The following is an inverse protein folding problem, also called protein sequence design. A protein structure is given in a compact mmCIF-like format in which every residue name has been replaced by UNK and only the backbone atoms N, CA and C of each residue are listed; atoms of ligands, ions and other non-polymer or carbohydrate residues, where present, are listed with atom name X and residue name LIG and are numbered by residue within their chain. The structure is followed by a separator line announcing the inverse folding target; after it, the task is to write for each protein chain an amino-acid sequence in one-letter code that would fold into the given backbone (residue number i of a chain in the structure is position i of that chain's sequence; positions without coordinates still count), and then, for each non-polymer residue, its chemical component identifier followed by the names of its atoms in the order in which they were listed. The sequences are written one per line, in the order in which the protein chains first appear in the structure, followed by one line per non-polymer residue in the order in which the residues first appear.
data_IF_711939910058
#
_entry.id   IF_711939910058
#
_cell.length_a   1.000
_cell.length_b   1.000
_cell.length_c   1.000
_cell.angle_alpha   90.00
_cell.angle_beta   90.00
_cell.angle_gamma   90.00
#
_symmetry.space_group_name_H-M   'P 1'
#
loop_
_entity.id
_entity.type
_entity.pdbx_description
1 polymer ?
#
# COMPACT_ATOMS: atom_id res chain seq x y z
N UNK A 1 -10.36 -31.74 2.81
CA UNK A 1 -11.25 -30.95 3.23
C UNK A 1 -11.13 -29.64 1.81
N UNK A 2 -11.77 -29.47 1.06
CA UNK A 2 -11.41 -28.81 -0.53
C UNK A 2 -10.36 -27.67 -0.09
N UNK A 3 -9.20 -27.53 -0.14
CA UNK A 3 -9.11 -25.68 -0.24
C UNK A 3 -9.50 -24.33 -0.35
N UNK A 4 -10.63 -24.63 -1.33
CA UNK A 4 -11.76 -23.47 -1.17
C UNK A 4 -12.80 -23.76 0.02
N UNK A 5 -13.56 -24.74 0.75
CA UNK A 5 -13.76 -24.63 1.79
C UNK A 5 -13.29 -23.90 2.86
N UNK A 6 -11.89 -24.21 3.23
CA UNK A 6 -10.77 -24.15 4.04
C UNK A 6 -10.83 -21.30 3.55
N UNK A 7 -10.67 -22.15 2.37
CA UNK A 7 -10.61 -20.12 2.33
C UNK A 7 -11.79 -19.17 2.69
N UNK A 8 -12.84 -20.09 2.40
CA UNK A 8 -14.39 -19.75 2.58
C UNK A 8 -14.10 -19.17 4.08
N UNK A 9 -14.14 -20.53 4.87
CA UNK A 9 -14.47 -20.61 6.28
C UNK A 9 -13.52 -19.12 7.02
N UNK A 10 -12.14 -19.32 6.17
CA UNK A 10 -11.12 -18.13 6.84
C UNK A 10 -11.10 -16.75 6.64
N UNK A 11 -12.34 -16.63 5.46
CA UNK A 11 -12.22 -15.19 4.84
C UNK A 11 -13.72 -14.95 4.84
N UNK A 12 -14.73 -15.47 5.64
CA UNK A 12 -16.09 -15.33 5.32
C UNK A 12 -16.83 -13.59 5.69
N UNK A 13 -16.22 -13.02 6.79
CA UNK A 13 -16.41 -11.52 7.19
C UNK A 13 -15.83 -10.74 5.70
N UNK A 14 -14.37 -10.81 5.89
CA UNK A 14 -13.95 -10.05 4.64
C UNK A 14 -14.57 -10.18 3.36
N UNK A 15 -15.32 -11.40 3.05
CA UNK A 15 -16.46 -11.73 1.71
C UNK A 15 -17.85 -10.94 1.80
N UNK A 16 -18.14 -11.04 3.08
CA UNK A 16 -19.39 -10.49 3.65
C UNK A 16 -19.49 -8.87 3.47
N UNK A 17 -18.12 -8.26 4.08
CA UNK A 17 -18.14 -6.63 4.19
C UNK A 17 -17.75 -6.40 2.50
N UNK A 18 -16.76 -7.40 1.46
CA UNK A 18 -16.63 -7.02 0.24
C UNK A 18 -18.23 -6.76 -0.62
N UNK A 19 -18.89 -7.75 -0.16
CA UNK A 19 -20.30 -8.12 -1.48
C UNK A 19 -20.98 -6.89 -0.94
N UNK A 20 -21.26 -6.52 0.33
CA UNK A 20 -21.74 -4.79 1.00
C UNK A 20 -21.41 -3.92 0.33
N UNK A 21 -20.27 -3.52 0.58
CA UNK A 21 -19.79 -2.50 -0.64
C UNK A 21 -20.07 -2.93 -1.81
N UNK A 22 -19.57 -3.66 -2.60
CA UNK A 22 -20.13 -3.85 -3.91
C UNK A 22 -21.45 -3.57 -4.51
N UNK A 23 -22.30 -4.62 -3.81
CA UNK A 23 -23.93 -4.23 -3.76
C UNK A 23 -24.13 -2.35 -3.63
N UNK A 24 -23.65 -2.14 -2.00
CA UNK A 24 -23.88 -0.26 -2.41
C UNK A 24 -23.68 0.46 -3.40
N UNK A 25 -22.04 -0.16 -4.21
CA UNK A 25 -21.19 1.09 -5.17
C UNK A 25 -22.64 0.68 -6.84
N UNK A 26 -22.52 -0.46 -7.14
CA UNK A 26 -23.35 -0.76 -8.11
C UNK A 26 -24.37 -0.85 -8.20
N UNK A 27 -25.03 -0.25 -7.10
CA UNK A 27 -26.93 -0.03 -7.15
C UNK A 27 -27.27 -1.22 -7.86
N UNK A 28 -29.09 -1.17 -7.31
CA UNK A 28 -29.85 -2.06 -7.40
C UNK A 28 -30.34 -2.84 -9.06
N UNK A 29 -29.42 -1.78 -9.75
CA UNK A 29 -30.27 -2.19 -11.25
C UNK A 29 -29.34 -2.81 -12.20
N UNK A 30 -28.00 -3.01 -11.89
CA UNK A 30 -27.06 -3.70 -12.85
C UNK A 30 -26.74 -4.76 -12.29
N UNK A 31 -27.94 -6.17 -11.87
CA UNK A 31 -27.74 -7.40 -11.19
C UNK A 31 -26.36 -8.33 -11.51
N UNK A 32 -26.41 -8.45 -13.18
CA UNK A 32 -25.85 -9.39 -14.15
C UNK A 32 -23.92 -8.98 -13.73
N UNK A 33 -23.82 -7.62 -13.50
CA UNK A 33 -22.59 -6.71 -13.49
C UNK A 33 -22.00 -6.71 -11.74
N UNK A 34 -23.18 -7.01 -10.89
CA UNK A 34 -23.02 -7.33 -9.35
C UNK A 34 -22.44 -8.49 -9.59
N UNK A 35 -23.25 -9.38 -9.95
CA UNK A 35 -22.58 -11.09 -9.81
C UNK A 35 -21.42 -11.25 -10.77
N UNK A 36 -21.08 -10.74 -10.97
CA UNK A 36 -19.98 -10.64 -12.52
C UNK A 36 -18.33 -10.39 -11.49
N UNK A 37 -19.23 -8.78 -10.47
CA UNK A 37 -17.51 -8.18 -9.75
C UNK A 37 -17.75 -9.40 -9.14
N UNK A 38 -18.87 -10.11 -8.04
CA UNK A 38 -18.89 -10.80 -6.86
C UNK A 38 -17.66 -12.21 -7.22
N UNK A 39 -18.42 -11.98 -8.48
CA UNK A 39 -17.64 -13.96 -8.63
C UNK A 39 -16.22 -13.57 -9.56
N UNK A 40 -15.41 -12.57 -9.55
CA UNK A 40 -14.82 -11.56 -9.90
C UNK A 40 -13.40 -11.90 -8.51
N UNK A 41 -13.97 -11.35 -7.64
CA UNK A 41 -13.67 -10.75 -6.31
C UNK A 41 -13.46 -12.22 -5.29
N UNK A 42 -14.63 -13.50 -5.48
CA UNK A 42 -14.16 -14.89 -5.07
C UNK A 42 -12.71 -15.45 -5.84
N UNK A 43 -12.79 -15.30 -7.04
CA UNK A 43 -11.49 -15.82 -7.60
C UNK A 43 -10.35 -15.45 -7.70
N UNK A 44 -10.58 -14.09 -7.53
CA UNK A 44 -9.57 -13.31 -6.95
C UNK A 44 -8.86 -13.79 -5.81
N UNK A 45 -9.35 -13.56 -4.75
CA UNK A 45 -9.17 -13.72 -3.57
C UNK A 45 -8.86 -15.28 -3.51
N UNK A 46 -9.33 -16.37 -3.73
CA UNK A 46 -8.85 -17.60 -3.48
C UNK A 46 -7.58 -18.00 -4.18
N UNK A 47 -7.69 -17.32 -5.70
CA UNK A 47 -6.29 -17.44 -6.13
C UNK A 47 -4.90 -16.56 -5.34
N UNK A 48 -5.16 -15.62 -4.79
CA UNK A 48 -4.35 -15.00 -3.88
C UNK A 48 -4.05 -15.84 -2.56
N UNK A 49 -5.09 -16.38 -2.02
CA UNK A 49 -5.27 -17.30 -0.50
C UNK A 49 -3.93 -18.76 -0.77
N UNK A 50 -4.03 -19.36 -2.59
CA UNK A 50 -3.80 -20.19 -2.61
C UNK A 50 -1.98 -19.77 -2.67
N UNK A 51 -1.61 -18.64 -3.57
CA UNK A 51 -0.50 -18.03 -3.36
C UNK A 51 0.00 -18.26 -2.31
N UNK A 52 -0.18 -17.71 -0.99
CA UNK A 52 0.13 -17.22 0.26
C UNK A 52 0.37 -18.51 1.25
N UNK A 53 -0.48 -19.70 0.64
CA UNK A 53 -0.21 -20.85 1.24
C UNK A 53 0.98 -21.82 0.55
N UNK A 54 0.81 -21.42 -0.39
CA UNK A 54 2.23 -22.03 -1.52
C UNK A 54 3.52 -21.16 -0.86
N UNK A 55 3.55 -20.29 -1.13
CA UNK A 55 4.47 -19.49 -0.21
C UNK A 55 5.09 -19.35 0.89
N UNK A 56 3.82 -19.77 2.01
CA UNK A 56 4.65 -20.20 3.81
C UNK A 56 5.07 -21.64 3.53
N UNK A 57 4.46 -22.77 2.61
CA UNK A 57 4.77 -23.71 2.58
C UNK A 57 6.46 -23.91 2.05
N UNK A 58 6.63 -22.93 0.82
CA UNK A 58 8.17 -22.80 0.36
C UNK A 58 8.93 -22.40 1.58
N UNK A 59 8.61 -21.36 2.27
CA UNK A 59 9.14 -20.86 3.45
C UNK A 59 9.21 -21.81 4.61
N UNK A 60 8.48 -22.35 5.16
CA UNK A 60 8.93 -23.67 5.67
C UNK A 60 9.79 -24.79 5.39
N UNK A 61 9.47 -25.04 3.53
CA UNK A 61 10.52 -25.84 3.59
C UNK A 61 11.96 -25.58 3.58
N UNK A 62 12.19 -24.31 3.47
CA UNK A 62 13.61 -23.69 3.94
C UNK A 62 13.73 -23.72 5.23
N UNK A 63 12.98 -23.88 6.17
CA UNK A 63 13.03 -23.04 8.01
C UNK A 63 12.99 -21.36 7.86
N UNK A 64 12.59 -21.05 7.06
CA UNK A 64 12.35 -19.42 6.93
C UNK A 64 10.88 -19.24 7.43
N UNK A 65 10.91 -18.06 8.49
CA UNK A 65 9.85 -17.84 8.92
C UNK A 65 9.39 -16.35 8.22
N UNK A 66 8.03 -16.08 8.55
CA UNK A 66 7.49 -15.15 7.25
C UNK A 66 8.39 -13.91 7.34
N UNK A 67 8.50 -13.32 8.90
CA UNK A 67 9.27 -12.70 9.17
C UNK A 67 10.72 -12.33 8.65
N UNK A 68 11.45 -13.58 8.58
CA UNK A 68 12.59 -13.85 7.87
C UNK A 68 12.66 -13.33 6.34
N UNK A 69 11.42 -13.89 5.53
CA UNK A 69 10.97 -13.56 4.24
C UNK A 69 11.09 -11.93 4.07
N UNK A 70 10.34 -11.32 5.05
CA UNK A 70 9.97 -10.08 4.88
C UNK A 70 11.13 -9.13 4.85
N UNK A 71 11.91 -9.80 5.83
CA UNK A 71 13.50 -8.58 6.32
C UNK A 71 14.57 -8.93 5.26
N UNK A 72 14.61 -10.51 4.60
CA UNK A 72 15.21 -10.34 3.36
C UNK A 72 14.92 -9.75 1.76
N UNK A 73 13.42 -9.82 1.82
CA UNK A 73 12.87 -9.15 0.54
C UNK A 73 13.23 -7.42 1.27
N UNK A 74 12.58 -6.94 2.03
CA UNK A 74 13.30 -5.45 2.77
C UNK A 74 14.29 -5.22 2.30
N UNK A 75 15.24 -5.72 2.81
CA UNK A 75 17.20 -5.77 2.45
C UNK A 75 16.92 -5.76 1.17
N UNK A 76 16.76 -6.67 0.33
CA UNK A 76 16.85 -6.69 -1.58
C UNK A 76 16.37 -5.44 -2.27
N UNK A 77 15.26 -5.02 -1.69
CA UNK A 77 14.34 -4.24 -2.11
C UNK A 77 14.92 -2.90 -2.08
N UNK A 78 15.18 -2.47 -0.34
CA UNK A 78 16.11 -1.46 0.14
C UNK A 78 17.51 -0.84 -0.40
N UNK A 79 18.30 -2.21 -0.70
CA UNK A 79 19.51 -1.81 -1.47
C UNK A 79 18.92 -1.63 -2.93
N UNK A 80 18.31 -1.74 -3.84
CA UNK A 80 17.88 -1.60 -5.19
C UNK A 80 18.12 0.37 -4.69
N UNK A 81 16.88 0.11 -3.68
CA UNK A 81 16.22 1.78 -3.72
C UNK A 81 17.39 2.30 -3.36
N UNK A 82 18.05 2.06 -2.38
CA UNK A 82 19.52 2.95 -1.68
C UNK A 82 20.60 3.53 -2.71
N UNK A 83 20.85 2.31 -4.01
CA UNK A 83 21.66 2.37 -5.24
C UNK A 83 21.02 3.76 -6.02
N UNK A 84 19.80 3.76 -6.11
CA UNK A 84 19.07 4.96 -6.77
C UNK A 84 19.31 6.82 -6.25
N UNK A 85 19.39 6.65 -5.18
CA UNK A 85 19.67 7.33 -4.09
C UNK A 85 18.24 8.31 -3.50
N UNK A 86 18.76 8.80 -2.61
CA UNK A 86 17.66 9.76 -1.53
C UNK A 86 16.62 10.55 -2.27
N UNK A 87 16.95 11.27 -2.90
CA UNK A 87 16.40 12.44 -3.70
C UNK A 87 15.67 11.54 -4.87
N UNK A 88 15.93 10.71 -5.77
CA UNK A 88 15.41 9.83 -6.34
C UNK A 88 13.93 9.22 -5.65
N UNK A 89 14.24 8.63 -5.17
CA UNK A 89 13.85 7.88 -3.95
C UNK A 89 12.49 9.01 -3.43
N UNK A 90 12.68 9.99 -3.17
CA UNK A 90 12.17 11.00 -2.49
C UNK A 90 11.46 12.01 -3.33
N UNK A 91 11.88 12.14 -4.24
CA UNK A 91 10.93 12.95 -5.98
C UNK A 91 9.77 12.44 -6.39
N UNK A 92 10.91 10.94 -6.76
CA UNK A 92 9.93 9.98 -7.60
C UNK A 92 8.70 9.24 -6.75
N UNK A 93 8.97 8.51 -5.61
CA UNK A 93 8.07 7.87 -5.30
C UNK A 93 7.06 8.77 -4.09
N UNK A 94 7.96 9.89 -3.62
CA UNK A 94 7.35 10.77 -2.66
C UNK A 94 6.97 11.13 -3.37
N UNK A 95 7.13 12.67 -4.37
CA UNK A 95 6.73 13.60 -4.73
C UNK A 95 5.47 13.60 -5.22
N UNK A 96 6.18 12.55 -7.05
CA UNK A 96 5.08 11.86 -8.13
C UNK A 96 3.99 11.21 -7.17
N UNK A 97 4.33 9.88 -6.75
CA UNK A 97 3.60 9.26 -6.60
C UNK A 97 2.62 9.14 -5.75
N UNK A 98 3.35 9.90 -4.36
CA UNK A 98 2.26 9.58 -2.89
C UNK A 98 1.98 10.68 -3.33
N UNK A 99 2.96 12.02 -3.58
CA UNK A 99 2.27 13.42 -3.95
C UNK A 99 1.05 13.52 -4.22
N UNK A 100 0.81 12.79 -5.67
CA UNK A 100 -0.15 13.11 -6.29
C UNK A 100 -1.64 12.27 -5.34
N UNK A 101 -1.39 11.15 -5.21
CA UNK A 101 -2.39 10.82 -3.84
C UNK A 101 -2.82 11.59 -2.62
N UNK A 102 -1.68 12.05 -2.03
CA UNK A 102 -1.43 13.40 -1.18
C UNK A 102 -2.27 14.96 -1.53
N UNK A 103 -2.22 14.71 -3.02
CA UNK A 103 -2.90 16.10 -3.45
C UNK A 103 -4.42 16.22 -3.10
N UNK A 104 -5.17 15.34 -3.48
CA UNK A 104 -6.59 14.98 -2.97
C UNK A 104 -6.93 15.44 -1.40
N UNK A 105 -6.14 15.20 -0.81
CA UNK A 105 -6.81 15.24 0.81
C UNK A 105 -6.10 16.72 0.71
N UNK A 106 -5.24 17.40 0.70
CA UNK A 106 -4.93 18.87 0.37
C UNK A 106 -5.71 19.62 -0.44
N UNK A 107 -6.52 19.15 -1.21
CA UNK A 107 -7.35 19.64 -2.19
C UNK A 107 -8.81 19.68 -1.23
N UNK A 108 -9.16 18.46 -0.28
CA UNK A 108 -10.13 18.76 0.27
C UNK A 108 -10.07 19.71 1.61
N UNK A 109 -9.09 19.78 2.35
CA UNK A 109 -8.44 20.84 3.55
C UNK A 109 -8.59 22.16 2.81
N UNK A 110 -7.88 22.04 1.48
CA UNK A 110 -8.32 23.79 1.18
C UNK A 110 -9.54 24.51 0.64
N UNK A 111 -10.05 22.89 0.69
CA UNK A 111 -11.40 23.55 0.03
C UNK A 111 -12.01 24.48 1.61
N UNK A 112 -12.06 23.37 2.57
CA UNK A 112 -12.53 24.16 4.04
C UNK A 112 -11.92 25.12 4.45
N UNK A 113 -10.41 25.15 4.13
CA UNK A 113 -9.85 26.74 4.79
C UNK A 113 -10.41 27.91 3.88
N UNK A 114 -10.59 27.72 2.44
CA UNK A 114 -11.02 28.79 1.50
C UNK A 114 -12.35 29.27 1.68
N UNK A 115 -13.41 28.29 1.92
CA UNK A 115 -14.82 28.19 2.32
C UNK A 115 -15.40 28.24 0.81
N UNK A 116 -14.88 27.92 -0.10
CA UNK A 116 -15.23 28.27 -1.64
C UNK A 116 -16.15 27.01 -1.97
N UNK A 117 -17.36 27.16 -1.83
CA UNK A 117 -17.59 25.71 -2.58
C UNK A 117 -17.04 25.51 -3.84
N UNK A 118 -17.24 24.43 -4.27
CA UNK A 118 -16.93 23.51 -5.77
C UNK A 118 -17.75 24.21 -6.86
N UNK A 119 -18.71 24.93 -6.74
CA UNK A 119 -19.25 25.76 -8.12
C UNK A 119 -18.55 27.20 -7.89
N UNK A 120 -17.79 27.63 -7.69
CA UNK A 120 -17.07 28.62 -7.68
C UNK A 120 -15.28 28.91 -8.13
N UNK A 121 -15.62 27.27 -7.71
CA UNK A 121 -14.19 27.09 -8.21
C UNK A 121 -14.34 26.47 -9.72
N UNK A 122 -15.15 26.43 -10.13
CA UNK A 122 -15.42 25.90 -11.38
C UNK A 122 -15.56 27.22 -12.26
N UNK A 123 -16.24 28.19 -11.76
CA UNK A 123 -16.72 29.45 -12.34
C UNK A 123 -15.63 29.76 -13.61
N UNK A 124 -14.50 29.70 -12.97
CA UNK A 124 -13.52 29.99 -14.46
C UNK A 124 -12.49 29.48 -14.21
N UNK A 125 -12.03 28.86 -15.71
CA UNK A 125 -10.65 28.36 -15.98
C UNK A 125 -9.51 28.28 -15.03
N UNK A 126 -9.31 29.60 -15.27
CA UNK A 126 -8.06 30.17 -14.28
C UNK A 126 -8.19 29.71 -12.49
N UNK A 127 -9.13 29.78 -12.04
CA UNK A 127 -8.99 29.18 -10.66
C UNK A 127 -9.31 27.85 -10.67
N UNK A 128 -9.82 26.97 -11.41
CA UNK A 128 -9.60 25.66 -11.63
C UNK A 128 -8.15 24.86 -11.50
N UNK A 129 -7.07 26.01 -12.70
CA UNK A 129 -5.55 25.25 -12.75
C UNK A 129 -4.51 26.04 -11.74
N UNK A 130 -5.52 27.01 -10.67
CA UNK A 130 -4.36 27.71 -9.81
C UNK A 130 -4.59 26.31 -8.65
N UNK A 131 -5.82 25.82 -8.52
CA UNK A 131 -6.32 25.63 -7.52
C UNK A 131 -5.92 23.87 -7.46
N UNK A 132 -6.01 23.62 -8.41
CA UNK A 132 -5.58 21.96 -9.22
C UNK A 132 -3.92 22.35 -8.55
N UNK A 133 -3.27 22.88 -9.36
CA UNK A 133 -1.70 23.22 -9.11
C UNK A 133 -1.53 23.37 -7.96
N UNK A 134 -1.58 24.06 -7.34
CA UNK A 134 -1.40 24.66 -5.80
C UNK A 134 -1.35 22.68 -5.30
N UNK A 135 -2.44 22.48 -5.05
CA UNK A 135 -2.53 21.40 -4.48
C UNK A 135 -1.83 19.86 -4.90
N UNK A 136 -1.68 20.05 -6.20
CA UNK A 136 -0.46 19.51 -6.80
C UNK A 136 0.86 19.58 -6.02
N UNK A 137 1.29 20.76 -5.68
CA UNK A 137 2.14 21.13 -5.32
C UNK A 137 2.53 21.03 -3.76
N UNK A 138 1.52 21.39 -3.36
CA UNK A 138 1.22 21.14 -1.90
C UNK A 138 1.06 19.64 -1.59
N UNK A 139 0.76 18.59 -1.94
CA UNK A 139 0.86 16.99 -2.25
C UNK A 139 2.08 16.61 -2.57
N UNK A 140 2.82 17.01 -3.30
CA UNK A 140 4.15 16.62 -3.79
C UNK A 140 5.09 16.83 -2.57
N UNK A 141 4.88 18.42 -2.44
CA UNK A 141 6.01 18.39 -0.83
C UNK A 141 5.67 17.78 0.38
N UNK A 142 4.87 17.14 0.41
CA UNK A 142 4.60 16.46 1.55
C UNK A 142 4.86 14.95 1.65
N UNK A 143 4.75 14.96 0.67
CA UNK A 143 5.20 13.24 -0.08
C UNK A 143 6.66 13.03 0.16
N UNK A 144 7.57 14.30 -0.89
CA UNK A 144 8.90 14.23 -0.79
C UNK A 144 9.02 14.11 0.64
N UNK A 145 8.71 15.10 1.48
CA UNK A 145 8.69 14.88 3.40
C UNK A 145 8.78 13.63 3.81
N UNK A 146 7.82 13.11 3.72
CA UNK A 146 7.60 11.90 4.38
C UNK A 146 8.22 10.90 3.81
N UNK A 147 8.68 10.98 2.16
CA UNK A 147 9.53 9.91 2.24
C UNK A 147 11.03 10.11 2.49
N UNK A 148 11.05 11.75 2.53
CA UNK A 148 12.69 11.46 3.39
C UNK A 148 12.84 11.36 4.62
N UNK A 149 11.93 11.12 5.44
CA UNK A 149 11.84 10.98 7.10
C UNK A 149 11.55 9.29 6.80
N UNK A 150 10.77 8.49 5.74
CA UNK A 150 10.55 6.98 5.87
C UNK A 150 12.20 6.45 5.43
N UNK A 151 12.87 7.43 4.47
CA UNK A 151 14.39 6.65 4.33
C UNK A 151 15.03 6.73 5.59
N UNK A 152 14.96 7.84 6.37
CA UNK A 152 16.11 7.56 7.35
C UNK A 152 15.52 6.39 8.54
N UNK A 153 14.37 6.28 8.30
CA UNK A 153 13.63 4.87 9.19
C UNK A 153 13.84 3.48 8.78
N UNK A 154 14.35 3.57 7.05
CA UNK A 154 14.56 2.49 6.43
C UNK A 154 16.01 2.01 6.45
N UNK A 155 16.71 3.02 6.35
CA UNK A 155 18.40 3.38 6.44
C UNK A 155 18.72 2.36 7.95
N UNK A 156 17.79 2.58 8.50
CA UNK A 156 18.30 2.41 10.04
C UNK A 156 17.75 0.99 10.49
N UNK A 157 16.77 0.35 9.49
CA UNK A 157 16.09 -0.92 9.65
C UNK A 157 16.87 -1.22 8.66
N UNK A 158 17.67 -1.20 7.89
CA UNK A 158 18.40 -1.81 7.01
C UNK A 158 19.69 -1.98 7.85
N UNK A 159 20.57 -1.35 8.29
CA UNK A 159 22.09 -1.52 9.12
C UNK A 159 21.45 -2.34 10.10
N UNK A 160 20.25 -2.40 10.87
CA UNK A 160 20.00 -3.25 11.96
C UNK A 160 19.72 -4.73 11.27
N UNK A 161 19.39 -4.62 10.18
CA UNK A 161 19.30 -6.38 9.64
C UNK A 161 20.26 -6.73 8.73
N UNK A 162 21.67 -5.85 8.46
CA UNK A 162 22.51 -6.41 7.48
C UNK A 162 23.76 -6.33 8.39
N UNK A 163 24.01 -5.96 9.78
CA UNK A 163 25.19 -5.57 10.59
C UNK A 163 25.29 -7.13 11.37
N UNK A 164 26.26 -7.44 11.07
CA UNK A 164 26.87 -8.87 11.82
C UNK A 164 27.41 -8.61 13.23
N UNK A 165 27.35 -7.46 13.31
CA UNK A 165 27.65 -7.02 14.83
C UNK A 165 26.61 -7.22 16.08
N UNK A 166 25.29 -6.85 15.25
CA UNK A 166 23.85 -6.55 15.83
C UNK A 166 23.64 -7.69 16.63
N UNK A 167 23.92 -7.66 18.30
CA UNK A 167 23.49 -9.12 19.34
C UNK A 167 22.33 -9.60 19.05
N UNK A 168 21.17 -9.30 18.31
CA UNK A 168 19.81 -10.09 17.75
C UNK A 168 20.06 -11.13 17.19
N UNK A 169 21.29 -11.44 16.70
CA UNK A 169 21.28 -13.09 15.69
C UNK A 169 22.49 -13.80 16.86
N UNK A 170 23.35 -13.20 17.60
CA UNK A 170 23.83 -14.42 18.37
C UNK A 170 23.03 -15.19 19.42
N UNK A 171 22.04 -14.70 19.65
CA UNK A 171 21.50 -15.63 20.69
C UNK A 171 20.55 -17.03 20.10
N UNK A 172 20.74 -17.28 19.24
CA UNK A 172 19.99 -17.92 17.87
C UNK A 172 20.98 -18.95 18.00
N UNK A 173 22.15 -18.91 17.77
CA UNK A 173 22.97 -20.32 17.08
C UNK A 173 23.68 -20.50 18.78
N UNK A 174 23.67 -20.20 19.84
CA UNK A 174 23.85 -20.64 21.34
C UNK A 174 23.05 -21.72 21.79
N UNK A 175 21.75 -21.65 21.20
CA UNK A 175 20.53 -22.48 21.49
C UNK A 175 20.03 -23.89 20.17
N UNK A 176 21.08 -24.40 19.40
CA UNK A 176 21.11 -25.29 18.59
C UNK A 176 22.06 -25.79 18.47
#
# INVERSE_FOLDING_TARGET
MDAFLLYVKNNYRALILSCIIIAFICGYDQKLLLLAVIAFNIISGYNNYKKDIDFETRLKAKGLTREDAANIQFVKEWETTRQKGVWNYAISDGGIICGAGLSVLTSIVSMFIMQKSITALFAEPADMFRFIGLNYLAGAALGITLFRFRWNVNEKRFFSLTDPLNQHFSTVKELL
#
